data_IF_112440338895
#
_entry.id   IF_112440338895
#
_cell.length_a   1.000
_cell.length_b   1.000
_cell.length_c   1.000
_cell.angle_alpha   90.00
_cell.angle_beta   90.00
_cell.angle_gamma   90.00
#
_symmetry.space_group_name_H-M   'P 1'
#
loop_
_entity.id
_entity.type
_entity.pdbx_description
1 polymer ?
#
# COMPACT_ATOMS: atom_id res chain seq x y z
N UNK A 1 12.87 -17.62 0.23
CA UNK A 1 12.68 -17.24 -0.97
C UNK A 1 13.42 -17.67 -1.88
N UNK A 2 12.15 -18.18 -3.32
CA UNK A 2 12.34 -18.90 -3.95
C UNK A 2 13.66 -18.60 -5.14
N UNK A 3 13.74 -17.16 -5.23
CA UNK A 3 14.19 -16.42 -6.64
C UNK A 3 15.55 -15.71 -6.10
N UNK A 4 16.42 -16.15 -7.17
CA UNK A 4 17.42 -15.51 -6.85
C UNK A 4 17.51 -14.20 -7.18
N UNK A 5 18.13 -13.46 -6.54
CA UNK A 5 17.89 -11.67 -6.33
C UNK A 5 16.54 -11.17 -5.83
N UNK A 6 15.40 -11.72 -5.41
CA UNK A 6 14.09 -11.22 -5.28
C UNK A 6 13.85 -10.16 -4.06
N UNK A 7 15.22 -10.29 -3.79
CA UNK A 7 15.41 -8.98 -2.40
C UNK A 7 14.11 -9.91 -0.91
N UNK A 8 13.87 -10.92 -1.12
CA UNK A 8 13.07 -11.33 -0.19
C UNK A 8 13.38 -10.73 1.35
N UNK A 9 12.57 -10.25 2.00
CA UNK A 9 12.66 -9.23 3.43
C UNK A 9 13.05 -7.27 3.14
N UNK A 10 12.51 -7.39 2.04
CA UNK A 10 12.63 -5.69 1.63
C UNK A 10 11.79 -5.27 2.77
N UNK A 11 10.51 -5.50 3.10
CA UNK A 11 9.75 -4.72 4.25
C UNK A 11 9.14 -5.60 5.02
N UNK A 12 9.11 -5.84 6.30
CA UNK A 12 8.59 -7.14 7.02
C UNK A 12 7.52 -6.17 8.26
N UNK A 13 6.48 -6.87 8.26
CA UNK A 13 5.85 -6.65 9.27
C UNK A 13 5.21 -7.52 10.03
N UNK A 14 5.24 -7.72 11.64
CA UNK A 14 4.93 -8.63 12.27
C UNK A 14 4.13 -8.63 13.75
N UNK A 15 3.42 -7.95 13.87
CA UNK A 15 2.42 -7.63 14.87
C UNK A 15 0.94 -8.17 14.88
N UNK A 16 0.88 -8.91 13.91
CA UNK A 16 -0.57 -9.04 13.68
C UNK A 16 -1.19 -10.41 13.23
N UNK A 17 -2.56 -11.05 13.48
CA UNK A 17 -2.67 -11.89 12.43
C UNK A 17 -3.32 -11.97 11.22
N UNK A 18 -2.65 -11.74 10.08
CA UNK A 18 -3.43 -11.91 8.72
C UNK A 18 -4.17 -12.73 8.25
N UNK A 19 -3.72 -14.04 8.68
CA UNK A 19 -4.28 -15.29 7.64
C UNK A 19 -5.50 -15.32 8.49
N UNK A 20 -6.46 -14.84 9.30
CA UNK A 20 -7.27 -14.99 10.49
C UNK A 20 -7.17 -16.34 11.06
N UNK A 21 -5.95 -17.11 11.50
CA UNK A 21 -5.98 -18.30 12.18
C UNK A 21 -5.92 -18.09 13.75
N UNK A 22 -6.20 -17.43 14.33
CA UNK A 22 -5.52 -17.43 15.81
C UNK A 22 -4.36 -17.22 16.57
N UNK A 23 -3.06 -16.90 15.07
CA UNK A 23 -1.59 -17.07 15.65
C UNK A 23 -1.28 -15.57 14.41
N UNK A 24 -0.52 -15.17 15.19
CA UNK A 24 0.15 -13.60 14.70
C UNK A 24 1.02 -14.47 13.15
N UNK A 25 1.55 -13.50 12.57
CA UNK A 25 1.93 -13.97 11.21
C UNK A 25 2.95 -12.87 11.01
N UNK A 26 3.87 -12.99 9.71
CA UNK A 26 5.08 -12.47 9.59
C UNK A 26 4.17 -12.05 8.33
N UNK A 27 4.38 -10.57 7.40
CA UNK A 27 4.16 -10.35 6.47
C UNK A 27 5.42 -9.92 5.70
N UNK A 28 6.05 -10.46 4.62
CA UNK A 28 7.29 -10.25 4.43
C UNK A 28 7.24 -9.96 2.71
N UNK A 29 8.45 -9.22 2.11
CA UNK A 29 7.83 -8.31 0.87
C UNK A 29 9.14 -9.03 -0.37
N UNK A 30 9.23 -9.43 -0.86
CA UNK A 30 10.18 -9.50 -2.29
C UNK A 30 9.79 -8.71 -3.39
N UNK A 31 9.86 -7.68 -3.54
CA UNK A 31 9.76 -7.20 -4.84
C UNK A 31 10.35 -7.28 -6.06
N UNK A 32 11.24 -8.20 -6.01
CA UNK A 32 11.96 -8.82 -7.39
C UNK A 32 11.81 -10.21 -7.56
N UNK A 33 10.85 -11.11 -6.65
CA UNK A 33 10.54 -12.33 -6.67
C UNK A 33 9.90 -12.58 -8.31
N UNK A 34 10.18 -13.70 -9.09
CA UNK A 34 9.17 -14.20 -10.38
C UNK A 34 8.32 -15.07 -9.72
N UNK A 35 7.33 -14.97 -10.92
CA UNK A 35 6.28 -15.94 -11.02
C UNK A 35 5.59 -16.44 -11.80
N UNK A 36 6.47 -17.63 -11.65
CA UNK A 36 6.26 -18.94 -13.20
C UNK A 36 7.05 -17.61 -14.48
N UNK A 37 6.30 -17.56 -15.25
CA UNK A 37 6.99 -16.73 -16.55
C UNK A 37 6.59 -15.20 -16.54
N UNK A 38 6.48 -14.56 -15.26
CA UNK A 38 6.42 -13.05 -14.89
C UNK A 38 7.81 -12.93 -14.27
N UNK A 39 8.73 -12.30 -14.93
CA UNK A 39 9.96 -11.86 -14.61
C UNK A 39 9.79 -10.78 -13.54
N UNK A 40 10.55 -10.44 -12.13
CA UNK A 40 10.60 -9.08 -10.98
C UNK A 40 8.92 -8.94 -10.87
N UNK A 41 7.70 -9.78 -11.09
CA UNK A 41 6.09 -9.55 -10.55
C UNK A 41 6.33 -9.18 -9.41
N UNK A 42 7.10 -9.28 -8.74
CA UNK A 42 6.89 -9.24 -7.47
C UNK A 42 6.23 -10.12 -6.17
N UNK A 43 5.98 -10.18 -4.78
CA UNK A 43 5.59 -10.99 -4.17
C UNK A 43 5.28 -10.31 -2.76
N UNK A 44 4.39 -10.64 -2.41
CA UNK A 44 4.46 -10.67 -0.05
C UNK A 44 3.82 -11.88 0.02
N UNK A 45 4.49 -12.39 1.07
CA UNK A 45 4.50 -13.45 1.68
C UNK A 45 4.25 -13.38 2.86
N UNK A 46 2.84 -14.45 3.46
CA UNK A 46 2.69 -14.32 4.91
C UNK A 46 2.88 -15.90 5.70
N UNK A 47 3.55 -15.70 6.52
CA UNK A 47 4.89 -16.63 7.51
C UNK A 47 3.91 -16.67 8.55
N UNK A 48 3.35 -17.77 9.36
CA UNK A 48 2.67 -17.94 10.55
C UNK A 48 4.04 -17.69 11.56
N UNK A 49 4.11 -16.67 12.78
CA UNK A 49 4.88 -16.86 13.45
C UNK A 49 5.48 -18.16 14.41
N UNK A 50 4.64 -18.99 14.36
CA UNK A 50 5.25 -20.67 14.64
C UNK A 50 5.84 -21.67 13.52
N UNK A 51 5.91 -21.00 12.27
CA UNK A 51 6.63 -21.86 11.46
C UNK A 51 8.11 -21.54 11.65
N UNK A 52 8.57 -22.60 11.39
CA UNK A 52 10.20 -23.13 10.94
C UNK A 52 10.64 -22.85 9.68
N UNK A 53 10.31 -22.67 8.65
CA UNK A 53 10.90 -22.44 7.34
C UNK A 53 9.98 -21.93 6.42
N UNK A 54 10.51 -20.48 5.54
CA UNK A 54 10.12 -19.76 4.76
C UNK A 54 9.62 -20.23 3.42
N UNK A 55 9.70 -21.77 3.64
CA UNK A 55 9.04 -22.51 2.41
C UNK A 55 7.37 -22.84 2.67
N UNK A 56 7.04 -22.62 3.95
CA UNK A 56 5.46 -22.83 4.70
C UNK A 56 5.09 -21.54 4.86
N UNK A 57 5.12 -21.01 3.38
CA UNK A 57 4.31 -19.88 3.61
C UNK A 57 2.49 -19.80 3.38
N UNK A 58 2.12 -19.73 4.48
CA UNK A 58 0.34 -20.03 4.36
C UNK A 58 -0.23 -19.16 2.88
N UNK A 59 0.06 -17.70 2.77
CA UNK A 59 0.19 -17.30 1.33
C UNK A 59 1.31 -17.00 0.60
N UNK A 60 1.15 -16.66 -0.93
CA UNK A 60 2.08 -15.90 -1.13
C UNK A 60 1.24 -15.19 -2.36
N UNK A 61 1.35 -13.70 -2.39
CA UNK A 61 0.26 -13.10 -3.00
C UNK A 61 1.23 -12.27 -3.89
N UNK A 62 0.95 -12.51 -5.36
CA UNK A 62 1.53 -12.55 -6.31
C UNK A 62 1.72 -11.08 -7.37
N UNK A 63 2.61 -10.40 -8.00
CA UNK A 63 2.20 -9.30 -9.00
C UNK A 63 1.97 -9.94 -10.19
N UNK A 64 0.73 -8.98 -10.96
CA UNK A 64 -0.10 -9.71 -11.80
C UNK A 64 0.76 -9.86 -13.25
N UNK A 65 1.50 -8.66 -13.30
CA UNK A 65 2.53 -8.22 -14.55
C UNK A 65 3.85 -8.61 -14.26
N UNK A 66 4.71 -8.78 -15.04
CA UNK A 66 6.14 -8.62 -15.38
C UNK A 66 6.54 -7.27 -15.11
N UNK A 67 7.84 -7.34 -14.11
CA UNK A 67 8.33 -5.83 -13.68
C UNK A 67 7.14 -4.64 -12.93
N UNK A 68 6.41 -5.17 -12.45
CA UNK A 68 5.32 -4.53 -11.42
C UNK A 68 5.79 -3.88 -10.08
N UNK A 69 6.87 -5.34 -10.04
CA UNK A 69 7.36 -4.89 -8.40
C UNK A 69 6.51 -4.89 -7.15
N UNK A 70 5.80 -5.83 -7.00
CA UNK A 70 4.49 -5.73 -5.97
C UNK A 70 5.49 -6.25 -4.60
N UNK A 71 5.15 -5.35 -3.28
CA UNK A 71 5.66 -5.58 -2.03
C UNK A 71 6.71 -4.56 -2.46
N UNK A 72 6.73 -3.57 -3.30
CA UNK A 72 7.53 -2.66 -2.95
C UNK A 72 7.50 -1.80 -1.03
N UNK A 73 6.44 -1.10 -1.15
CA UNK A 73 5.66 -0.95 -0.18
C UNK A 73 4.57 -2.18 0.46
N UNK A 74 4.76 -2.08 1.22
CA UNK A 74 3.17 -2.63 2.33
C UNK A 74 2.52 -1.90 3.40
N UNK A 75 1.35 -2.19 3.83
CA UNK A 75 0.80 -1.82 4.80
C UNK A 75 0.05 -2.59 5.77
N UNK A 76 -0.61 -2.76 6.69
CA UNK A 76 -2.00 -3.34 7.06
C UNK A 76 -2.29 -2.74 8.32
N UNK A 77 -3.78 -3.62 7.97
CA UNK A 77 -4.82 -2.46 8.88
C UNK A 77 -6.73 -3.19 8.41
N UNK A 78 -7.58 -2.93 9.18
CA UNK A 78 -8.85 -3.39 9.33
C UNK A 78 -9.84 -2.16 8.34
N UNK A 79 -9.33 -1.99 6.83
CA UNK A 79 -9.95 -1.57 6.09
C UNK A 79 -11.61 -1.66 5.88
N UNK A 80 -12.28 -2.56 6.09
CA UNK A 80 -13.70 -2.82 6.47
C UNK A 80 -14.30 -3.18 7.65
N UNK A 81 -13.58 -2.89 8.90
CA UNK A 81 -14.13 -2.57 10.03
C UNK A 81 -14.56 -4.35 10.31
N UNK A 82 -14.00 -5.23 9.87
CA UNK A 82 -14.52 -6.73 10.38
C UNK A 82 -13.43 -7.25 11.14
N UNK A 83 -12.75 -6.73 12.27
CA UNK A 83 -11.38 -7.12 12.55
C UNK A 83 -10.44 -8.49 12.15
N UNK A 84 -10.15 -8.21 10.85
CA UNK A 84 -9.52 -9.15 9.89
C UNK A 84 -8.53 -8.02 9.35
N UNK A 85 -7.26 -8.52 9.06
CA UNK A 85 -6.30 -7.42 9.22
C UNK A 85 -6.22 -7.60 7.75
N UNK A 86 -6.29 -6.31 6.67
CA UNK A 86 -6.68 -6.28 5.62
C UNK A 86 -4.49 -5.97 4.90
N UNK A 87 -4.67 -6.71 3.93
CA UNK A 87 -3.09 -6.00 3.24
C UNK A 87 -3.02 -5.21 2.32
N UNK A 88 -2.24 -3.79 1.76
CA UNK A 88 -2.39 -3.24 1.04
C UNK A 88 -0.88 -3.15 0.31
N UNK A 89 -0.87 -3.61 -0.50
CA UNK A 89 0.10 -3.75 -1.73
C UNK A 89 0.87 -2.56 -2.38
N UNK A 90 2.00 -2.36 -2.47
CA UNK A 90 2.68 -0.96 -3.44
C UNK A 90 3.23 -2.23 -4.60
N UNK A 91 3.28 -1.73 -5.88
CA UNK A 91 3.50 -2.04 -7.30
C UNK A 91 3.84 -1.04 -8.48
N UNK A 92 4.93 -0.30 -8.16
CA UNK A 92 4.76 0.83 -8.93
C UNK A 92 5.77 0.96 -10.09
N UNK A 93 5.93 -0.26 -10.36
CA UNK A 93 6.85 -0.90 -11.94
C UNK A 93 5.23 -1.08 -13.02
N UNK A 94 4.26 -1.62 -11.86
CA UNK A 94 3.08 -1.81 -13.04
C UNK A 94 2.50 -0.58 -13.78
N UNK A 95 1.32 -0.53 -14.55
CA UNK A 95 0.58 0.05 -15.46
C UNK A 95 1.34 1.53 -15.89
N UNK A 96 2.32 0.38 -16.61
CA UNK A 96 3.21 1.53 -17.26
C UNK A 96 4.38 2.64 -16.59
N UNK A 97 4.77 2.06 -15.48
CA UNK A 97 5.37 2.69 -14.63
C UNK A 97 4.80 3.84 -14.11
N UNK A 98 3.13 3.58 -13.86
CA UNK A 98 2.49 4.97 -13.58
C UNK A 98 2.20 4.11 -12.25
N UNK A 99 2.10 2.50 -11.74
CA UNK A 99 2.10 2.19 -10.49
C UNK A 99 0.25 1.59 -9.92
N UNK A 100 0.42 0.88 -9.14
CA UNK A 100 -0.62 0.37 -9.00
C UNK A 100 -0.73 -0.22 -7.29
N UNK A 101 -1.81 0.00 -6.70
CA UNK A 101 -1.89 -0.24 -4.89
C UNK A 101 -3.08 -1.54 -5.16
N UNK A 102 -2.80 -2.75 -4.50
CA UNK A 102 -3.20 -3.62 -4.29
C UNK A 102 -3.94 -3.83 -2.86
N UNK A 103 -5.45 -4.16 -2.82
CA UNK A 103 -6.09 -4.45 -1.62
C UNK A 103 -6.05 -5.94 -1.12
N UNK A 104 -5.94 -6.57 -0.57
CA UNK A 104 -6.29 -8.26 0.00
C UNK A 104 -7.25 -8.12 0.81
N UNK A 105 -8.45 -8.81 1.06
CA UNK A 105 -9.21 -8.41 2.37
C UNK A 105 -8.98 -9.76 3.32
N UNK A 106 -8.76 -9.40 4.46
CA UNK A 106 -8.52 -10.30 5.40
C UNK A 106 -9.40 -11.43 5.64
N UNK A 107 -10.99 -10.86 5.28
CA UNK A 107 -11.88 -11.85 5.00
C UNK A 107 -12.03 -12.89 4.00
N UNK A 108 -11.05 -12.26 2.76
CA UNK A 108 -10.88 -13.36 1.59
C UNK A 108 -9.80 -14.01 2.21
N UNK A 109 -8.86 -13.41 2.62
CA UNK A 109 -7.48 -14.25 2.60
C UNK A 109 -7.66 -15.57 3.30
N UNK A 110 -8.55 -15.30 4.90
CA UNK A 110 -8.99 -16.63 5.93
C UNK A 110 -10.12 -17.41 5.01
N UNK A 111 -10.53 -17.22 3.82
CA UNK A 111 -11.01 -18.13 2.76
C UNK A 111 -9.94 -18.71 1.81
N UNK A 112 -8.72 -18.21 1.69
CA UNK A 112 -7.87 -19.23 0.95
C UNK A 112 -7.76 -18.26 -0.33
N UNK A 113 -8.74 -17.16 -0.47
CA UNK A 113 -8.69 -16.37 -1.67
C UNK A 113 -7.00 -15.24 -1.62
N UNK A 114 -6.72 -15.52 -2.45
CA UNK A 114 -5.13 -14.59 -3.03
C UNK A 114 -5.28 -13.25 -4.00
N UNK A 115 -6.39 -13.46 -4.61
CA UNK A 115 -6.61 -12.90 -5.74
C UNK A 115 -6.80 -11.15 -5.14
N UNK A 116 -6.38 -9.85 -4.91
CA UNK A 116 -6.91 -8.62 -4.89
C UNK A 116 -8.04 -8.18 -4.80
N UNK A 117 -9.28 -7.71 -3.65
CA UNK A 117 -9.95 -7.18 -4.00
C UNK A 117 -10.04 -6.07 -4.65
N UNK A 118 -9.00 -5.13 -4.49
CA UNK A 118 -9.26 -3.71 -5.01
C UNK A 118 -7.68 -3.56 -5.40
N UNK A 119 -8.18 -2.72 -6.61
CA UNK A 119 -6.40 -2.13 -7.81
C UNK A 119 -6.93 -0.61 -7.16
N UNK A 120 -5.76 0.01 -6.97
CA UNK A 120 -5.76 1.65 -7.12
C UNK A 120 -4.92 1.67 -8.41
N UNK A 121 -4.86 2.92 -9.60
CA UNK A 121 -4.22 3.04 -10.29
C UNK A 121 -4.22 4.23 -10.54
N UNK A 122 -3.17 5.00 -10.71
CA UNK A 122 -2.80 6.52 -11.37
C UNK A 122 -3.03 6.89 -12.81
N UNK A 123 -3.64 7.82 -13.42
CA UNK A 123 -3.74 8.06 -14.72
C UNK A 123 -2.98 9.22 -15.12
N UNK A 124 -1.67 9.63 -14.12
CA UNK A 124 -1.01 10.85 -14.65
C UNK A 124 0.36 10.60 -14.08
N UNK A 125 0.64 9.98 -12.59
CA UNK A 125 2.36 9.93 -12.26
C UNK A 125 2.21 8.96 -11.46
N UNK A 126 3.00 8.61 -10.69
CA UNK A 126 3.85 7.37 -10.16
C UNK A 126 3.32 7.17 -8.84
N UNK A 127 2.24 5.99 -8.27
CA UNK A 127 1.93 5.72 -6.85
C UNK A 127 2.55 3.89 -6.24
N UNK A 128 1.78 3.60 -5.54
CA UNK A 128 2.71 2.57 -5.13
C UNK A 128 3.76 2.33 -4.68
N UNK A 129 4.85 3.31 -4.58
CA UNK A 129 6.36 3.61 -3.74
C UNK A 129 5.81 3.53 -2.31
N UNK A 130 5.19 4.23 -2.09
CA UNK A 130 4.56 4.59 -0.72
C UNK A 130 2.99 4.34 -0.51
N UNK A 131 2.99 3.12 1.17
CA UNK A 131 1.49 3.10 1.40
C UNK A 131 1.20 3.09 2.54
N UNK A 132 0.32 3.57 3.16
CA UNK A 132 0.40 3.89 4.73
C UNK A 132 -1.07 3.03 5.17
N UNK A 133 -1.36 3.05 6.44
CA UNK A 133 -2.97 2.19 6.87
C UNK A 133 -3.10 3.05 8.05
N UNK A 134 -4.11 3.75 8.73
CA UNK A 134 -4.58 4.41 9.70
C UNK A 134 -5.98 4.50 10.01
N UNK A 135 -6.94 4.46 10.96
CA UNK A 135 -7.65 5.84 11.55
C UNK A 135 -7.12 6.89 11.34
N UNK A 136 -7.84 7.25 10.03
CA UNK A 136 -7.70 9.07 10.35
C UNK A 136 -8.50 9.83 10.73
N UNK A 137 -9.63 9.32 10.46
CA UNK A 137 -11.02 10.09 10.58
C UNK A 137 -11.55 9.74 12.11
N UNK A 138 -10.75 8.95 13.01
CA UNK A 138 -11.49 8.43 14.45
C UNK A 138 -12.99 7.28 14.52
N UNK A 139 -13.12 6.72 13.25
CA UNK A 139 -14.12 5.66 13.02
C UNK A 139 -14.00 4.40 13.40
N UNK A 140 -12.82 4.20 14.24
CA UNK A 140 -12.43 2.85 14.34
C UNK A 140 -12.04 2.11 13.24
N UNK A 141 -12.15 2.07 11.76
CA UNK A 141 -11.78 1.97 10.73
C UNK A 141 -10.82 2.56 9.92
N UNK A 142 -9.81 1.18 9.55
CA UNK A 142 -8.09 2.06 9.01
C UNK A 142 -8.19 2.52 7.98
N UNK A 143 -8.31 3.70 7.44
CA UNK A 143 -8.02 4.46 5.80
C UNK A 143 -7.02 4.26 5.31
N UNK A 144 -6.62 3.82 3.76
CA UNK A 144 -5.81 3.89 2.99
C UNK A 144 -4.96 5.38 2.84
N UNK A 145 -3.87 5.89 3.07
CA UNK A 145 -2.84 6.58 2.64
C UNK A 145 -2.09 6.02 1.37
N UNK A 146 -2.11 6.79 -0.28
CA UNK A 146 -1.07 6.65 -1.02
C UNK A 146 -0.41 7.55 -1.29
N UNK A 147 0.99 7.65 -1.27
CA UNK A 147 1.81 8.83 -1.90
C UNK A 147 1.49 8.51 -3.19
N UNK A 148 1.55 9.79 -4.08
CA UNK A 148 2.18 10.23 -5.61
C UNK A 148 3.59 10.59 -5.79
N UNK A 149 4.22 10.45 -5.65
CA UNK A 149 5.54 11.00 -5.40
C UNK A 149 6.14 12.15 -6.63
N UNK A 150 5.42 12.19 -7.47
CA UNK A 150 5.58 13.12 -8.34
C UNK A 150 4.28 13.49 -9.43
N UNK A 151 3.23 13.44 -8.05
CA UNK A 151 2.02 13.80 -8.16
C UNK A 151 2.31 15.75 -8.85
N UNK A 152 1.62 16.34 -9.76
CA UNK A 152 1.86 17.95 -9.89
C UNK A 152 0.41 18.81 -9.86
N UNK A 153 0.71 19.05 -9.08
CA UNK A 153 -0.77 20.38 -8.52
C UNK A 153 -1.14 20.87 -9.88
N UNK A 154 -1.85 20.81 -10.41
CA UNK A 154 -2.59 22.21 -11.80
C UNK A 154 -3.81 22.93 -10.72
N UNK A 155 -3.29 23.74 -10.23
CA UNK A 155 -4.34 24.73 -10.17
C UNK A 155 -4.32 25.90 -10.77
N UNK A 156 -5.31 26.66 -11.25
CA UNK A 156 -5.64 27.21 -12.23
C UNK A 156 -4.87 28.34 -12.82
N UNK A 157 -4.50 28.94 -11.66
CA UNK A 157 -3.75 30.11 -11.86
C UNK A 157 -1.92 29.69 -11.57
N UNK A 158 -1.09 28.30 -11.16
CA UNK A 158 -0.08 28.23 -11.08
C UNK A 158 -0.24 26.56 -11.40
N UNK A 159 1.41 26.34 -11.97
CA UNK A 159 1.31 25.02 -11.88
C UNK A 159 2.50 24.69 -11.09
N UNK A 160 2.41 23.67 -10.10
CA UNK A 160 3.52 23.00 -8.99
C UNK A 160 4.19 21.92 -9.93
N UNK A 161 5.34 21.83 -10.49
CA UNK A 161 5.48 20.26 -10.94
C UNK A 161 5.98 19.68 -9.80
N UNK A 162 5.79 18.40 -9.64
CA UNK A 162 6.47 17.49 -8.83
C UNK A 162 6.71 17.56 -6.94
N UNK A 163 5.20 18.47 -6.62
CA UNK A 163 4.87 18.86 -6.00
C UNK A 163 4.76 17.51 -4.57
N UNK A 164 4.32 16.50 -5.98
CA UNK A 164 3.33 15.32 -4.58
C UNK A 164 2.70 14.97 -4.02
N UNK A 165 1.82 14.31 -4.38
CA UNK A 165 0.42 14.09 -3.78
C UNK A 165 -0.23 13.32 -2.59
N UNK A 166 -0.82 13.43 -1.67
CA UNK A 166 -0.91 12.16 -0.97
C UNK A 166 -2.88 11.69 -1.05
N UNK A 167 -2.59 10.95 -1.50
CA UNK A 167 -4.32 9.87 -1.67
C UNK A 167 -4.58 9.62 -0.43
N UNK A 168 -6.30 10.06 0.00
CA UNK A 168 -7.02 9.11 1.36
C UNK A 168 -8.32 8.88 0.73
N UNK A 169 -7.86 7.45 0.77
CA UNK A 169 -9.20 6.77 0.17
C UNK A 169 -9.61 6.43 2.03
N UNK A 170 -11.07 6.42 2.28
CA UNK A 170 -11.68 6.58 3.79
C UNK A 170 -12.07 4.74 3.68
N UNK A 171 -11.83 4.49 4.37
CA UNK A 171 -11.97 2.58 5.31
C UNK A 171 -13.63 2.78 5.30
N UNK A 172 -14.65 1.60 5.30
CA UNK A 172 -15.83 1.50 5.46
C UNK A 172 -16.33 0.24 5.30
N UNK A 173 -16.76 -0.01 6.41
CA UNK A 173 -17.53 -1.61 6.25
C UNK A 173 -18.01 -1.95 4.67
N UNK A 174 -18.60 -1.41 4.08
CA UNK A 174 -18.98 -1.74 2.33
C UNK A 174 -17.42 -0.95 1.58
N UNK A 175 -16.79 -2.53 1.46
CA UNK A 175 -16.27 -1.69 0.32
C UNK A 175 -16.37 -2.16 -1.16
N UNK A 176 -17.68 -2.67 -1.20
CA UNK A 176 -17.93 -2.92 -2.77
C UNK A 176 -18.32 -1.61 -3.82
N UNK A 177 -18.23 -0.47 -3.53
CA UNK A 177 -18.19 0.80 -3.97
C UNK A 177 -16.60 0.54 -4.63
N UNK A 178 -15.64 -0.06 -3.64
CA UNK A 178 -14.29 -0.17 -4.26
C UNK A 178 -13.86 -1.20 -5.31
N UNK A 179 -14.39 -2.57 -4.93
CA UNK A 179 -14.53 -3.70 -5.56
C UNK A 179 -13.56 -3.77 -7.12
N UNK A 180 -12.89 -3.67 -7.68
CA UNK A 180 -12.06 -4.00 -9.02
C UNK A 180 -11.26 -2.85 -9.47
N UNK A 181 -11.36 -2.26 -10.43
CA UNK A 181 -10.02 -1.22 -10.30
C UNK A 181 -10.93 0.18 -10.63
N UNK A 182 -10.17 0.88 -9.26
CA UNK A 182 -10.31 2.26 -9.00
C UNK A 182 -9.01 2.87 -9.45
N UNK A 183 -9.68 4.58 -9.55
CA UNK A 183 -8.25 5.68 -9.41
C UNK A 183 -8.11 6.12 -8.79
N UNK A 184 -6.92 6.70 -8.01
CA UNK A 184 -6.61 7.65 -7.58
C UNK A 184 -7.09 8.80 -7.01
N UNK A 185 -7.44 9.58 -8.83
CA UNK A 185 -7.70 10.68 -8.87
C UNK A 185 -9.56 10.87 -8.14
N UNK A 186 -10.10 9.51 -7.74
CA UNK A 186 -11.50 9.65 -7.01
C UNK A 186 -11.56 8.95 -5.40
N UNK A 187 -10.16 9.44 -4.62
CA UNK A 187 -9.90 9.69 -3.63
C UNK A 187 -11.14 10.51 -2.81
N UNK A 188 -11.36 10.20 -1.68
CA UNK A 188 -12.22 10.74 -0.87
C UNK A 188 -11.57 12.40 -0.65
N UNK A 189 -10.09 12.12 -0.06
CA UNK A 189 -9.35 13.55 0.37
C UNK A 189 -7.76 13.81 -0.44
N UNK A 190 -7.64 14.75 -0.83
CA UNK A 190 -6.77 14.84 -1.82
C UNK A 190 -5.49 16.00 -0.96
N UNK A 191 -4.23 15.52 -0.03
CA UNK A 191 -3.74 16.16 0.51
C UNK A 191 -2.10 16.54 -0.75
N UNK A 192 -1.90 17.95 -0.94
CA UNK A 192 -0.56 18.42 -1.59
C UNK A 192 -0.16 19.82 -0.69
N UNK A 193 0.83 20.27 -1.45
CA UNK A 193 1.76 21.69 -0.63
C UNK A 193 1.83 22.05 -1.97
N UNK A 194 2.10 23.48 -1.74
CA UNK A 194 2.39 24.26 -2.99
C UNK A 194 3.74 24.46 -2.92
N UNK A 195 4.37 23.93 -2.88
CA UNK A 195 5.90 23.83 -3.28
C UNK A 195 6.68 23.02 -4.41
N UNK A 196 7.07 23.16 -5.43
CA UNK A 196 7.52 22.72 -6.82
C UNK A 196 8.70 21.99 -5.77
N UNK A 197 8.60 20.58 -6.72
CA UNK A 197 10.13 20.01 -6.39
C UNK A 197 9.86 19.67 -4.70
N UNK A 198 8.89 19.19 -3.94
CA UNK A 198 8.74 18.86 -2.84
C UNK A 198 8.78 17.44 -2.42
N UNK A 199 8.14 16.48 -3.59
CA UNK A 199 8.53 15.26 -3.32
C UNK A 199 7.24 14.44 -2.19
N UNK A 200 5.92 15.21 -2.19
CA UNK A 200 5.48 14.82 -1.06
C UNK A 200 5.15 13.10 -1.04
N UNK A 201 4.38 12.54 0.02
CA UNK A 201 4.16 11.60 0.07
C UNK A 201 5.52 10.44 -0.28
N UNK A 202 7.15 10.86 -0.20
CA UNK A 202 7.72 10.11 -0.04
C UNK A 202 7.68 9.21 1.37
N UNK A 203 7.74 9.87 2.10
CA UNK A 203 7.22 9.38 3.69
C UNK A 203 6.12 9.61 4.35
N UNK A 204 5.17 9.57 4.73
CA UNK A 204 4.02 9.32 5.38
C UNK A 204 4.12 8.87 6.53
N UNK A 205 3.87 9.40 7.72
CA UNK A 205 3.57 8.73 8.73
C UNK A 205 2.67 9.24 9.76
N UNK A 206 1.70 8.32 10.43
CA UNK A 206 0.75 8.87 11.20
C UNK A 206 0.91 8.46 13.07
N UNK A 207 0.55 9.26 13.62
CA UNK A 207 -0.06 9.36 15.14
C UNK A 207 -0.74 10.46 15.65
N UNK A 208 -0.54 9.95 17.17
CA UNK A 208 -1.48 11.10 17.93
C UNK A 208 -0.79 12.04 18.38
N UNK A 209 -0.41 12.80 18.27
CA UNK A 209 1.00 14.13 18.57
C UNK A 209 0.58 14.99 18.94
N UNK A 210 -0.79 15.12 19.08
CA UNK A 210 -1.47 16.56 19.81
C UNK A 210 -2.37 15.91 21.30
N UNK A 211 -2.31 14.61 21.34
CA UNK A 211 -3.00 13.88 22.19
C UNK A 211 -4.52 13.80 22.19
N UNK A 212 -5.03 14.11 21.28
CA UNK A 212 -6.26 14.50 21.22
C UNK A 212 -7.42 13.39 20.60
N UNK A 213 -6.80 11.96 20.57
CA UNK A 213 -7.12 10.69 20.18
C UNK A 213 -7.10 10.62 18.27
N UNK A 214 -7.28 11.62 18.06
CA UNK A 214 -7.25 11.36 16.35
C UNK A 214 -5.69 11.50 16.09
N UNK A 215 -5.68 10.52 14.93
CA UNK A 215 -4.23 10.22 14.12
C UNK A 215 -3.92 11.82 13.63
N UNK A 216 -2.31 11.81 13.92
CA UNK A 216 -2.05 13.22 12.95
C UNK A 216 -1.70 12.56 11.48
N UNK A 217 -1.01 13.15 10.37
CA UNK A 217 -0.09 13.26 9.64
C UNK A 217 0.94 13.67 9.17
N UNK A 218 1.86 13.21 9.33
CA UNK A 218 3.42 13.71 9.21
C UNK A 218 3.79 13.55 7.62
N UNK A 219 3.82 14.43 6.98
CA UNK A 219 4.48 14.00 5.09
C UNK A 219 6.08 14.51 5.75
N UNK A 220 6.90 13.79 5.22
CA UNK A 220 8.24 13.90 5.20
C UNK A 220 8.19 14.68 3.37
N UNK A 221 8.79 15.69 3.12
CA UNK A 221 9.30 16.09 1.93
C UNK A 221 10.33 16.16 2.07
N UNK A 222 11.36 16.48 0.60
CA UNK A 222 12.63 16.56 0.28
C UNK A 222 12.91 18.28 -0.30
N UNK A 223 13.31 19.41 0.23
CA UNK A 223 13.51 20.25 0.39
C UNK A 223 14.97 20.45 -1.08
N UNK A 224 14.38 20.32 -2.15
CA UNK A 224 15.71 20.58 -3.87
C UNK A 224 16.65 21.48 -2.84
N UNK A 225 18.11 21.01 -2.77
CA UNK A 225 18.83 22.14 -3.29
C UNK A 225 18.74 23.56 -4.19
N UNK A 226 18.36 24.49 -3.82
CA UNK A 226 18.29 25.85 -4.93
C UNK A 226 19.90 25.88 -5.98
#
# INVERSE_FOLDING_TARGET
>A
GESIGGRFGYAANCQTDVSGNGVTDFVITAPFADSGTLDASGAIYIISSQSTSTEEAIFRLQGQTSNSWLGWSVALGDIDGDNLIDIVGGAPGENNALGAVYVWKGSDLAQGQTNPTIEFRSIQTRIGEQVHVTDLNGDDIDDIIIGERSGSLQDESQNFPNTGLAHIILGRADLSSLDGIQTVQEADLQISINQEEAELGKSVFSGDLDQDSMQDLIFIHNAAPR
#
